data_IF_191512620074
#
_entry.id   IF_191512620074
#
_cell.length_a   1.000
_cell.length_b   1.000
_cell.length_c   1.000
_cell.angle_alpha   90.00
_cell.angle_beta   90.00
_cell.angle_gamma   90.00
#
_symmetry.space_group_name_H-M   'P 1'
#
loop_
_entity.id
_entity.type
_entity.pdbx_description
1 polymer ?
#
# COMPACT_ATOMS: atom_id res chain seq x y z
N UNK A 1 -38.62 10.47 -13.99
CA UNK A 1 -39.46 10.33 -12.61
C UNK A 1 -38.97 8.88 -11.74
N UNK A 2 -38.44 7.69 -12.44
CA UNK A 2 -38.78 7.23 -11.16
C UNK A 2 -37.17 6.27 -11.40
N UNK A 3 -35.89 6.84 -11.85
CA UNK A 3 -34.88 6.99 -11.62
C UNK A 3 -33.98 7.90 -10.39
N UNK A 4 -34.80 9.80 -10.87
CA UNK A 4 -34.93 10.53 -10.06
C UNK A 4 -35.26 9.97 -8.49
N UNK A 5 -36.32 9.28 -8.19
CA UNK A 5 -36.65 8.82 -6.93
C UNK A 5 -35.91 7.95 -6.48
N UNK A 6 -35.43 6.29 -6.70
CA UNK A 6 -34.34 5.72 -6.62
C UNK A 6 -32.82 6.46 -6.15
N UNK A 7 -32.28 7.70 -6.73
CA UNK A 7 -31.59 8.27 -6.52
C UNK A 7 -31.61 9.22 -5.00
N UNK A 8 -32.76 9.52 -4.60
CA UNK A 8 -33.25 10.43 -4.07
C UNK A 8 -33.38 9.42 -2.63
N UNK A 9 -34.38 8.17 -2.93
CA UNK A 9 -34.06 7.14 -1.87
C UNK A 9 -32.19 6.57 -1.03
N UNK A 10 -32.12 6.37 -2.02
CA UNK A 10 -30.69 5.93 -2.16
C UNK A 10 -29.59 6.98 -1.01
N UNK A 11 -29.73 8.44 -1.09
CA UNK A 11 -29.09 9.16 -0.95
C UNK A 11 -29.82 9.65 0.72
N UNK A 12 -31.22 8.84 1.03
CA UNK A 12 -31.76 8.89 1.99
C UNK A 12 -31.00 7.97 2.91
N UNK A 13 -31.40 6.76 2.46
CA UNK A 13 -30.44 5.60 3.20
C UNK A 13 -28.99 5.91 3.43
N UNK A 14 -28.28 5.97 2.61
CA UNK A 14 -27.01 6.62 3.07
C UNK A 14 -26.78 7.79 3.80
N UNK A 15 -27.97 8.77 4.17
CA UNK A 15 -27.51 9.46 5.52
C UNK A 15 -28.05 8.69 6.51
N UNK A 16 -29.07 8.10 6.54
CA UNK A 16 -29.37 7.52 7.58
C UNK A 16 -28.63 7.04 8.58
N UNK A 17 -27.47 6.07 7.86
CA UNK A 17 -26.42 5.25 8.06
C UNK A 17 -25.43 5.75 9.00
N UNK A 18 -25.27 7.19 8.89
CA UNK A 18 -24.61 7.76 9.39
C UNK A 18 -24.75 8.32 10.35
N UNK A 19 -26.29 8.39 11.64
CA UNK A 19 -26.60 8.50 12.17
C UNK A 19 -26.85 7.49 13.97
N UNK A 20 -26.08 6.90 13.40
CA UNK A 20 -25.77 5.49 14.77
C UNK A 20 -24.37 5.88 15.23
N UNK A 21 -24.45 7.03 15.91
CA UNK A 21 -22.52 7.04 16.91
C UNK A 21 -23.41 7.38 17.63
N UNK A 22 -23.62 6.68 18.75
CA UNK A 22 -24.05 6.03 20.12
C UNK A 22 -22.30 6.48 20.75
N UNK A 23 -22.16 7.14 21.91
CA UNK A 23 -20.60 7.42 21.94
C UNK A 23 -20.55 6.21 23.01
N UNK A 24 -19.46 5.19 22.10
CA UNK A 24 -19.17 4.36 22.26
C UNK A 24 -17.70 4.63 23.19
N UNK A 25 -17.53 3.58 24.01
CA UNK A 25 -16.74 3.60 25.10
C UNK A 25 -14.84 3.75 23.95
N UNK A 26 -14.30 4.24 24.63
CA UNK A 26 -12.93 3.98 23.92
C UNK A 26 -12.81 2.72 24.04
N UNK A 27 -12.12 2.35 22.66
CA UNK A 27 -11.38 1.00 22.68
C UNK A 27 -10.67 0.40 24.00
N UNK A 28 -11.08 -0.33 24.17
CA UNK A 28 -10.07 -1.07 25.54
C UNK A 28 -8.73 -0.75 24.98
N UNK A 29 -7.77 -0.80 25.88
CA UNK A 29 -6.45 -1.28 25.50
C UNK A 29 -6.22 -2.75 24.62
N UNK A 30 -6.81 -3.64 25.22
CA UNK A 30 -7.16 -4.54 24.25
C UNK A 30 -7.27 -4.64 23.32
N UNK A 31 -8.33 -3.93 22.78
CA UNK A 31 -9.39 -4.11 21.49
C UNK A 31 -8.07 -3.16 20.13
N UNK A 32 -7.35 -2.45 21.03
CA UNK A 32 -5.92 -1.42 20.29
C UNK A 32 -4.97 -2.28 20.46
N UNK A 33 -4.42 -3.26 20.82
CA UNK A 33 -3.82 -4.14 21.09
C UNK A 33 -3.98 -5.64 19.76
N UNK A 34 -5.40 -5.76 19.65
CA UNK A 34 -5.75 -6.82 18.53
C UNK A 34 -6.04 -6.10 17.60
N UNK A 35 -5.97 -4.76 17.07
CA UNK A 35 -6.04 -4.08 15.79
C UNK A 35 -4.72 -4.37 15.84
N UNK A 36 -3.44 -4.13 16.37
CA UNK A 36 -2.05 -4.00 15.78
C UNK A 36 -1.77 -5.14 15.37
N UNK A 37 -2.17 -6.27 16.55
CA UNK A 37 -1.81 -7.72 15.88
C UNK A 37 -2.73 -8.23 14.18
N UNK A 38 -3.53 -7.88 14.13
CA UNK A 38 -4.43 -8.31 13.29
C UNK A 38 -3.65 -7.44 11.90
N UNK A 39 -3.28 -5.96 12.52
CA UNK A 39 -2.87 -5.66 11.43
C UNK A 39 -1.24 -5.77 10.55
N UNK A 40 -0.35 -6.43 12.15
CA UNK A 40 0.78 -6.86 11.69
C UNK A 40 0.88 -8.36 10.46
N UNK A 41 0.08 -9.44 11.09
CA UNK A 41 -0.56 -10.35 10.40
C UNK A 41 -0.83 -10.11 9.26
N UNK A 42 -1.99 -8.77 9.10
CA UNK A 42 -1.96 -8.72 7.67
C UNK A 42 -0.78 -8.42 6.69
N UNK A 43 -0.23 -7.40 7.26
CA UNK A 43 1.33 -6.75 6.40
C UNK A 43 1.74 -7.95 6.39
N UNK A 44 2.04 -9.05 6.99
CA UNK A 44 2.77 -10.39 6.56
C UNK A 44 2.62 -10.99 5.50
N UNK A 45 0.98 -11.38 5.86
CA UNK A 45 0.48 -12.11 4.71
C UNK A 45 0.49 -11.38 3.30
N UNK A 46 0.17 -10.29 3.28
CA UNK A 46 0.40 -9.65 2.04
C UNK A 46 1.88 -9.66 1.43
N UNK A 47 3.19 -10.29 2.26
CA UNK A 47 4.35 -9.90 1.73
C UNK A 47 4.32 -11.63 1.05
N UNK A 48 3.91 -12.87 2.16
CA UNK A 48 3.64 -13.90 1.83
C UNK A 48 3.04 -14.06 0.10
N UNK A 49 1.82 -13.20 -0.10
CA UNK A 49 0.88 -13.38 -0.96
C UNK A 49 1.73 -12.72 -2.26
N UNK A 50 2.82 -11.86 -1.77
CA UNK A 50 3.82 -11.19 -3.23
C UNK A 50 4.83 -12.40 -3.30
N UNK A 51 5.47 -12.74 -2.93
CA UNK A 51 6.33 -13.54 -2.70
C UNK A 51 6.00 -15.09 -3.54
N UNK A 52 4.73 -15.67 -3.46
CA UNK A 52 4.08 -17.16 -3.86
C UNK A 52 3.41 -16.37 -5.35
N UNK A 53 3.28 -15.10 -5.63
CA UNK A 53 3.28 -14.37 -6.97
C UNK A 53 3.92 -14.33 -8.13
N UNK A 54 5.56 -13.81 -6.60
CA UNK A 54 6.68 -13.69 -8.06
C UNK A 54 7.35 -15.13 -8.85
N UNK A 55 7.27 -16.37 -7.70
CA UNK A 55 7.39 -17.46 -8.09
C UNK A 55 6.44 -18.40 -8.60
N UNK A 56 5.35 -17.84 -8.84
CA UNK A 56 4.51 -17.82 -10.26
C UNK A 56 4.69 -17.77 -11.24
N UNK A 57 4.64 -16.64 -11.38
CA UNK A 57 5.55 -15.74 -12.53
C UNK A 57 6.89 -16.50 -13.20
N UNK A 58 7.99 -16.38 -12.19
CA UNK A 58 8.86 -17.42 -12.66
C UNK A 58 9.03 -18.56 -13.18
N UNK A 59 8.03 -19.46 -12.42
CA UNK A 59 7.68 -20.59 -13.17
C UNK A 59 6.86 -20.75 -14.28
N UNK A 60 6.03 -19.87 -14.55
CA UNK A 60 5.43 -19.57 -16.20
C UNK A 60 6.80 -19.22 -17.11
N UNK A 61 7.39 -18.23 -16.63
CA UNK A 61 8.64 -17.66 -17.69
C UNK A 61 9.48 -19.17 -18.22
N UNK A 62 10.53 -19.58 -16.98
CA UNK A 62 10.66 -20.55 -16.74
C UNK A 62 10.54 -22.08 -18.33
N UNK A 63 8.88 -22.15 -17.59
CA UNK A 63 8.47 -23.02 -18.56
C UNK A 63 8.08 -22.86 -20.46
N UNK A 64 7.49 -21.31 -20.54
CA UNK A 64 7.85 -20.57 -21.60
C UNK A 64 9.03 -20.67 -22.52
N UNK A 65 10.22 -20.62 -21.77
CA UNK A 65 11.52 -20.37 -22.35
C UNK A 65 12.29 -21.54 -22.54
N UNK A 66 11.66 -22.98 -21.58
CA UNK A 66 12.39 -23.94 -21.75
C UNK A 66 11.67 -24.85 -22.99
N UNK A 67 10.06 -24.48 -23.54
CA UNK A 67 9.01 -24.54 -24.73
C UNK A 67 9.80 -24.45 -25.65
N UNK A 68 10.21 -23.12 -25.86
CA UNK A 68 10.89 -22.00 -27.00
C UNK A 68 12.14 -22.79 -27.24
N UNK A 69 12.87 -23.02 -26.48
CA UNK A 69 14.42 -23.57 -26.23
C UNK A 69 13.88 -25.18 -27.56
N UNK A 70 13.06 -25.72 -26.56
CA UNK A 70 12.88 -27.37 -27.32
C UNK A 70 12.23 -27.37 -28.45
N UNK A 71 11.64 -26.27 -28.74
CA UNK A 71 10.77 -26.23 -30.06
C UNK A 71 11.70 -24.93 -31.15
N UNK A 72 13.05 -25.24 -30.92
CA UNK A 72 14.25 -24.67 -31.87
C UNK A 72 14.11 -23.33 -32.02
N UNK A 73 13.83 -22.34 -31.31
CA UNK A 73 13.18 -21.12 -31.58
C UNK A 73 14.45 -20.50 -30.97
N UNK A 74 15.07 -19.22 -31.49
CA UNK A 74 16.39 -18.15 -30.62
C UNK A 74 15.52 -17.61 -29.58
N UNK A 75 15.84 -18.14 -28.44
CA UNK A 75 15.33 -17.46 -27.30
C UNK A 75 16.33 -16.31 -26.77
N UNK A 76 16.14 -14.53 -26.44
CA UNK A 76 16.50 -13.93 -26.49
C UNK A 76 17.10 -14.05 -24.81
N UNK A 77 18.16 -13.91 -24.56
CA UNK A 77 18.66 -13.69 -22.97
C UNK A 77 17.67 -13.08 -21.86
N UNK A 78 17.05 -13.71 -21.40
CA UNK A 78 16.02 -12.75 -20.02
C UNK A 78 16.73 -11.74 -19.52
N UNK A 79 16.04 -10.77 -19.31
CA UNK A 79 16.19 -9.43 -18.68
C UNK A 79 16.20 -9.58 -17.00
N UNK A 80 17.75 -10.06 -16.43
CA UNK A 80 17.85 -9.77 -15.33
C UNK A 80 16.30 -9.74 -13.98
N UNK A 81 15.98 -10.15 -13.49
CA UNK A 81 15.03 -9.81 -12.41
C UNK A 81 15.15 -10.10 -11.39
N UNK A 82 15.26 -9.14 -9.86
CA UNK A 82 15.33 -9.61 -9.00
C UNK A 82 14.77 -10.62 -8.18
N UNK A 83 15.35 -11.18 -7.44
CA UNK A 83 15.13 -12.92 -6.98
C UNK A 83 13.26 -12.48 -6.18
N UNK A 84 12.44 -13.74 -6.02
CA UNK A 84 11.55 -13.11 -4.94
C UNK A 84 12.45 -13.69 -3.56
N UNK A 85 11.64 -12.22 -2.68
CA UNK A 85 11.89 -12.10 -1.51
C UNK A 85 11.47 -13.11 -0.85
N UNK A 86 11.49 -13.98 0.18
CA UNK A 86 10.85 -14.84 1.23
C UNK A 86 10.62 -13.72 2.31
N UNK A 87 9.38 -13.51 2.47
CA UNK A 87 9.06 -12.56 3.86
C UNK A 87 9.75 -13.78 5.61
N UNK A 88 9.82 -14.69 5.33
CA UNK A 88 9.96 -15.69 6.08
C UNK A 88 8.98 -15.49 7.26
N UNK A 89 9.33 -16.87 8.37
CA UNK A 89 7.76 -16.79 9.72
C UNK A 89 7.59 -15.61 10.05
N UNK A 90 6.46 -15.89 10.21
CA UNK A 90 5.68 -14.61 10.92
C UNK A 90 5.78 -14.31 12.48
N UNK A 91 7.07 -13.53 13.02
CA UNK A 91 7.60 -12.94 13.98
C UNK A 91 6.52 -12.09 14.21
N UNK A 92 5.82 -12.02 15.86
CA UNK A 92 5.25 -11.18 16.50
C UNK A 92 5.83 -10.24 17.09
N UNK A 93 6.02 -8.88 16.17
CA UNK A 93 6.92 -7.87 16.72
C UNK A 93 6.43 -7.41 18.32
N UNK A 94 6.97 -7.46 19.24
CA UNK A 94 7.18 -6.94 20.49
C UNK A 94 6.41 -5.61 20.66
N UNK A 95 5.44 -5.20 21.16
CA UNK A 95 5.01 -3.86 21.08
C UNK A 95 5.75 -2.74 21.42
N UNK A 96 6.74 -2.86 20.19
CA UNK A 96 6.93 -1.12 20.39
C UNK A 96 6.19 0.40 20.79
N UNK A 97 6.29 0.73 21.59
CA UNK A 97 5.33 1.99 21.69
C UNK A 97 5.25 2.77 20.88
N UNK A 98 3.75 2.96 20.98
CA UNK A 98 3.27 3.89 19.41
C UNK A 98 3.45 5.59 19.08
N UNK A 99 4.76 5.37 19.35
CA UNK A 99 5.64 6.61 18.19
C UNK A 99 5.31 6.65 16.91
N UNK A 100 4.81 6.28 15.89
CA UNK A 100 5.16 5.84 14.60
C UNK A 100 3.13 5.82 14.07
N UNK A 101 2.73 6.37 14.64
CA UNK A 101 1.46 6.66 13.84
C UNK A 101 1.38 7.99 13.57
N UNK A 102 2.64 8.14 12.85
CA UNK A 102 2.59 9.40 11.80
C UNK A 102 2.39 8.79 10.33
N UNK A 103 1.20 9.44 9.99
CA UNK A 103 0.88 9.69 8.49
C UNK A 103 0.89 8.70 7.38
N UNK A 104 -0.18 8.03 6.68
CA UNK A 104 -0.16 7.30 5.48
C UNK A 104 0.04 8.24 4.17
N UNK A 105 1.59 8.48 3.99
CA UNK A 105 1.99 8.83 2.47
C UNK A 105 3.34 7.60 2.45
N UNK A 106 3.41 7.18 0.70
CA UNK A 106 4.39 6.59 0.72
C UNK A 106 5.76 7.38 0.78
N UNK A 107 6.93 7.20 1.31
CA UNK A 107 8.33 7.67 1.06
C UNK A 107 9.14 7.81 0.57
N UNK A 108 8.24 8.86 -1.03
CA UNK A 108 8.76 8.36 -2.42
C UNK A 108 8.80 9.49 -3.10
N UNK A 109 8.93 10.91 -2.43
CA UNK A 109 9.01 12.29 -2.77
C UNK A 109 9.19 13.55 -1.70
N UNK A 110 11.27 13.01 -1.13
CA UNK A 110 11.76 14.28 -0.82
C UNK A 110 13.12 13.47 0.25
N UNK A 111 13.92 12.79 -1.20
CA UNK A 111 15.06 12.65 -1.41
C UNK A 111 15.50 14.10 -1.42
N UNK A 112 16.03 15.23 -0.50
CA UNK A 112 16.54 16.27 -0.35
C UNK A 112 16.19 17.52 -0.93
N UNK A 113 15.31 18.45 -0.35
CA UNK A 113 14.83 20.02 -0.55
C UNK A 113 16.46 20.34 -0.69
N UNK A 114 16.30 21.33 -1.69
CA UNK A 114 17.52 22.41 -1.77
C UNK A 114 17.66 23.19 -1.05
N UNK A 115 18.07 23.22 0.72
CA UNK A 115 17.90 23.91 1.68
C UNK A 115 19.19 25.22 1.36
N UNK A 116 19.42 25.46 0.45
CA UNK A 116 20.15 26.87 0.79
C UNK A 116 20.11 27.73 1.75
N UNK A 117 20.55 28.30 2.58
CA UNK A 117 19.82 29.38 3.64
C UNK A 117 19.53 30.70 2.83
N UNK A 118 19.68 31.16 1.75
CA UNK A 118 19.05 32.27 1.07
C UNK A 118 17.58 32.47 1.05
N UNK A 119 17.09 33.51 1.23
CA UNK A 119 16.07 34.47 1.63
C UNK A 119 15.31 34.01 -0.11
N UNK A 120 14.01 33.46 -0.19
CA UNK A 120 13.40 34.01 -1.86
C UNK A 120 13.12 34.79 -1.96
N UNK A 121 12.98 35.99 -1.71
CA UNK A 121 13.16 37.37 -2.20
C UNK A 121 14.54 38.14 -3.13
N UNK A 122 15.45 36.99 -2.95
CA UNK A 122 16.65 36.68 -3.87
C UNK A 122 16.52 35.95 -4.79
N UNK A 123 15.83 35.03 -4.84
CA UNK A 123 15.92 34.03 -5.81
C UNK A 123 14.90 34.30 -6.35
N UNK A 124 13.73 35.00 -6.54
CA UNK A 124 12.58 35.02 -7.53
C UNK A 124 12.22 37.00 -7.11
N UNK A 125 12.92 37.76 -7.94
CA UNK A 125 12.18 39.31 -7.66
C UNK A 125 10.90 39.20 -8.75
N UNK A 126 9.77 39.45 -8.13
CA UNK A 126 8.18 39.53 -8.82
C UNK A 126 8.42 40.68 -9.75
N UNK A 127 8.10 40.66 -10.84
CA UNK A 127 7.83 41.13 -11.89
C UNK A 127 6.36 41.58 -11.80
N UNK A 128 6.12 43.01 -11.39
CA UNK A 128 4.83 43.77 -11.67
C UNK A 128 4.95 44.54 -12.46
N UNK A 129 3.15 44.19 -13.18
CA UNK A 129 2.95 45.29 -13.77
C UNK A 129 1.53 46.10 -13.10
#
# INVERSE_FOLDING_TARGET
>A
MKTSMHLRVALLVMAVMSTAHAKLPAPSDEAKAAATAAAAKAAWSNKVAAHQLCQSQDKVASRYLAQARAAGKSVAEPMATPPCADPGPFEMAEAKPIEAAGAHSPAATAVSPPSTLRPDSVANPAKKP
#
